data_IF_218964200767
#
_entry.id   IF_218964200767
#
_cell.length_a   1.000
_cell.length_b   1.000
_cell.length_c   1.000
_cell.angle_alpha   90.00
_cell.angle_beta   90.00
_cell.angle_gamma   90.00
#
_symmetry.space_group_name_H-M   'P 1'
#
loop_
_entity.id
_entity.type
_entity.pdbx_description
1 polymer ?
#
# COMPACT_ATOMS: atom_id res chain seq x y z
N UNK A 1 -3.69 -37.66 63.61
CA UNK A 1 -3.23 -36.17 62.71
C UNK A 1 -4.49 -36.18 61.42
N UNK A 2 -5.07 -35.03 61.39
CA UNK A 2 -5.12 -33.91 61.89
C UNK A 2 -4.17 -33.21 60.76
N UNK A 3 -4.26 -32.34 59.66
CA UNK A 3 -5.41 -31.42 59.30
C UNK A 3 -5.45 -30.75 58.05
N UNK A 4 -6.37 -31.01 56.95
CA UNK A 4 -7.62 -29.61 57.30
C UNK A 4 -7.13 -29.11 55.95
N UNK A 5 -8.47 -29.18 54.76
CA UNK A 5 -8.53 -27.89 53.76
C UNK A 5 -8.44 -26.84 53.26
N UNK A 6 -8.57 -25.94 52.63
CA UNK A 6 -8.95 -24.59 52.29
C UNK A 6 -8.96 -24.83 50.67
N UNK A 7 -10.56 -24.56 50.34
CA UNK A 7 -11.34 -23.98 49.23
C UNK A 7 -11.13 -22.66 49.12
N UNK A 8 -10.50 -21.77 48.29
CA UNK A 8 -11.20 -20.43 47.96
C UNK A 8 -11.87 -20.04 47.17
N UNK A 9 -13.22 -19.82 47.68
CA UNK A 9 -14.30 -18.85 46.61
C UNK A 9 -13.87 -17.36 46.88
N UNK A 10 -14.02 -16.93 45.98
CA UNK A 10 -13.68 -15.06 45.55
C UNK A 10 -14.77 -15.03 44.46
N UNK A 11 -15.96 -14.43 44.54
CA UNK A 11 -17.35 -13.43 44.66
C UNK A 11 -16.48 -12.55 43.63
N UNK A 12 -17.16 -12.50 42.19
CA UNK A 12 -17.15 -10.90 41.77
C UNK A 12 -18.19 -10.70 40.94
N UNK A 13 -18.54 -9.38 41.40
CA UNK A 13 -19.93 -8.99 41.62
C UNK A 13 -20.79 -8.20 40.27
N UNK A 14 -22.01 -8.50 39.86
CA UNK A 14 -21.90 -8.08 38.91
C UNK A 14 -22.52 -6.05 39.47
N UNK A 15 -22.23 -5.31 38.21
CA UNK A 15 -22.69 -3.92 38.52
C UNK A 15 -23.31 -3.58 37.53
N UNK A 16 -24.41 -3.86 37.58
CA UNK A 16 -26.00 -3.40 36.47
C UNK A 16 -25.89 -1.91 37.45
N UNK A 17 -26.02 -0.85 36.27
CA UNK A 17 -26.49 0.64 36.71
C UNK A 17 -27.34 1.72 35.25
N UNK A 18 -28.32 1.40 35.67
CA UNK A 18 -29.49 1.81 34.52
C UNK A 18 -29.74 3.00 35.49
N UNK A 19 -30.01 3.92 34.33
CA UNK A 19 -30.79 4.93 34.04
C UNK A 19 -30.46 6.61 34.58
N UNK A 20 -30.50 7.59 33.87
CA UNK A 20 -31.60 8.39 33.05
C UNK A 20 -31.62 9.30 32.29
N UNK A 21 -32.62 9.70 30.95
CA UNK A 21 -33.05 10.63 30.96
C UNK A 21 -31.99 12.42 30.48
N UNK A 22 -31.83 12.46 29.15
CA UNK A 22 -32.61 13.65 28.73
C UNK A 22 -33.23 14.44 27.44
N UNK A 23 -34.70 14.59 27.69
CA UNK A 23 -34.91 14.85 26.76
C UNK A 23 -35.03 16.55 26.54
N UNK A 24 -34.72 16.79 24.75
CA UNK A 24 -35.40 18.12 24.96
C UNK A 24 -35.55 18.15 23.43
N UNK A 25 -36.45 18.59 23.51
CA UNK A 25 -37.79 19.11 22.65
C UNK A 25 -37.62 20.07 21.19
N UNK A 26 -37.74 19.83 20.11
CA UNK A 26 -38.00 21.26 18.97
C UNK A 26 -38.06 20.14 17.53
N UNK A 27 -39.34 19.93 16.87
CA UNK A 27 -40.31 20.87 16.32
C UNK A 27 -39.47 20.75 14.67
N UNK A 28 -40.12 19.99 13.69
CA UNK A 28 -41.29 20.36 12.75
C UNK A 28 -40.87 19.62 11.22
N UNK A 29 -42.21 18.90 11.52
CA UNK A 29 -42.78 17.99 10.02
C UNK A 29 -43.25 19.01 9.48
N UNK A 30 -43.26 18.25 8.28
CA UNK A 30 -44.71 18.83 7.03
C UNK A 30 -45.17 17.45 6.67
N UNK A 31 -46.43 17.37 7.11
CA UNK A 31 -47.52 16.78 6.48
C UNK A 31 -47.66 16.23 5.30
N UNK A 32 -48.72 14.99 5.60
CA UNK A 32 -48.81 13.87 4.86
C UNK A 32 -49.82 14.70 3.59
N UNK A 33 -50.05 13.95 2.48
CA UNK A 33 -50.96 14.26 1.52
C UNK A 33 -51.25 12.88 0.98
N UNK A 34 -52.47 12.71 1.49
CA UNK A 34 -52.63 11.01 0.62
C UNK A 34 -53.64 11.63 -0.13
N UNK A 35 -53.45 10.66 -1.41
CA UNK A 35 -54.37 10.14 -2.37
C UNK A 35 -53.77 9.20 -3.21
N UNK A 36 -54.81 8.12 -2.76
CA UNK A 36 -54.94 7.13 -3.83
C UNK A 36 -56.27 6.64 -4.04
N UNK A 37 -56.74 5.77 -4.97
CA UNK A 37 -56.19 5.48 -5.93
C UNK A 37 -57.09 5.06 -7.13
N UNK A 38 -56.43 3.99 -8.07
CA UNK A 38 -56.66 3.34 -9.29
C UNK A 38 -56.64 2.60 -9.95
N UNK A 39 -56.50 1.03 -10.19
CA UNK A 39 -55.70 0.25 -10.98
C UNK A 39 -56.18 0.41 -12.35
N UNK A 40 -55.63 0.17 -13.50
CA UNK A 40 -55.89 -1.15 -13.93
C UNK A 40 -55.21 -1.49 -15.17
N UNK A 41 -54.98 -2.67 -15.23
CA UNK A 41 -54.18 -3.84 -16.19
C UNK A 41 -54.42 -3.65 -17.57
N UNK A 42 -53.89 -3.48 -18.93
CA UNK A 42 -53.81 -3.50 -20.23
C UNK A 42 -53.08 -3.50 -20.91
N UNK A 43 -53.46 -5.00 -21.72
CA UNK A 43 -52.11 -5.61 -22.69
C UNK A 43 -51.69 -5.80 -23.78
N UNK A 44 -51.07 -6.26 -24.29
CA UNK A 44 -50.84 -6.45 -26.29
C UNK A 44 -50.70 -5.16 -27.32
N UNK A 45 -50.04 -5.91 -28.17
CA UNK A 45 -49.53 -5.55 -29.58
C UNK A 45 -49.24 -4.14 -30.32
N UNK A 46 -48.17 -4.22 -30.92
CA UNK A 46 -47.79 -4.17 -32.27
C UNK A 46 -48.27 -4.74 -33.39
N UNK A 47 -48.46 -4.08 -34.67
CA UNK A 47 -47.24 -4.16 -35.37
C UNK A 47 -47.87 -3.39 -36.54
N UNK A 48 -47.02 -2.44 -37.48
CA UNK A 48 -46.71 -2.48 -38.93
C UNK A 48 -45.77 -1.62 -39.47
N UNK A 49 -44.95 -2.02 -40.32
CA UNK A 49 -43.81 -1.91 -40.72
C UNK A 49 -44.18 -0.04 -42.44
N UNK A 50 -42.51 0.28 -42.47
CA UNK A 50 -42.78 1.55 -43.43
C UNK A 50 -41.32 1.67 -43.61
N UNK A 51 -41.02 0.73 -44.99
CA UNK A 51 -39.74 1.23 -45.80
C UNK A 51 -39.49 2.97 -45.85
N UNK A 52 -38.34 3.42 -45.93
CA UNK A 52 -38.00 4.27 -47.06
C UNK A 52 -36.24 5.15 -46.83
N UNK A 53 -35.42 4.27 -47.48
CA UNK A 53 -34.50 5.05 -48.11
C UNK A 53 -33.70 6.32 -48.67
N UNK A 54 -32.47 6.88 -48.07
CA UNK A 54 -32.10 7.54 -48.97
C UNK A 54 -30.37 7.97 -47.83
N UNK A 55 -29.41 7.83 -48.21
CA UNK A 55 -27.97 8.22 -47.94
C UNK A 55 -28.12 9.77 -48.02
N UNK A 56 -26.80 10.13 -46.50
CA UNK A 56 -25.89 11.37 -46.95
C UNK A 56 -26.07 13.04 -46.44
N UNK A 57 -25.62 12.99 -45.36
CA UNK A 57 -24.64 13.90 -45.92
C UNK A 57 -23.82 13.40 -44.14
N UNK A 58 -22.41 13.38 -44.20
CA UNK A 58 -21.63 13.47 -43.18
C UNK A 58 -20.71 14.69 -42.47
N UNK A 59 -20.83 15.70 -41.98
CA UNK A 59 -20.21 16.71 -41.74
C UNK A 59 -19.89 16.41 -39.93
N UNK A 60 -18.46 16.56 -39.33
CA UNK A 60 -17.51 15.71 -38.54
C UNK A 60 -18.02 16.06 -36.85
N UNK A 61 -18.01 14.95 -36.34
CA UNK A 61 -18.34 15.46 -34.73
C UNK A 61 -16.84 15.69 -34.28
N UNK A 62 -17.18 16.63 -33.53
CA UNK A 62 -15.88 17.53 -32.98
C UNK A 62 -15.11 16.48 -32.09
N UNK A 63 -14.12 16.38 -32.30
CA UNK A 63 -13.30 15.59 -31.47
C UNK A 63 -13.21 16.10 -30.05
N UNK A 64 -13.53 14.88 -29.19
CA UNK A 64 -13.64 14.91 -27.98
C UNK A 64 -12.33 15.35 -26.83
N UNK A 65 -10.99 15.74 -27.96
CA UNK A 65 -9.91 15.79 -27.58
C UNK A 65 -9.34 16.91 -26.33
N UNK A 66 -10.29 18.13 -26.49
CA UNK A 66 -10.29 19.26 -25.46
C UNK A 66 -10.51 19.25 -24.35
N UNK A 67 -11.62 18.12 -23.98
CA UNK A 67 -12.29 18.32 -22.52
C UNK A 67 -11.18 17.64 -21.27
N UNK A 68 -10.38 16.26 -21.83
CA UNK A 68 -9.53 15.92 -21.23
C UNK A 68 -8.19 17.01 -20.97
N UNK A 69 -7.33 17.45 -22.00
CA UNK A 69 -6.51 18.51 -21.56
C UNK A 69 -6.85 19.76 -20.78
N UNK A 70 -8.14 20.34 -20.98
CA UNK A 70 -8.51 21.15 -20.75
C UNK A 70 -8.53 20.62 -19.03
N UNK A 71 -8.74 19.67 -18.06
CA UNK A 71 -9.08 19.28 -16.79
C UNK A 71 -7.55 18.98 -16.28
N UNK A 72 -6.46 18.45 -17.24
CA UNK A 72 -5.46 18.42 -16.84
C UNK A 72 -4.47 19.76 -16.46
N UNK A 73 -4.49 20.34 -17.73
CA UNK A 73 -4.19 21.92 -17.45
C UNK A 73 -4.80 22.78 -16.42
N UNK A 74 -5.79 22.85 -15.57
CA UNK A 74 -6.59 23.16 -14.55
C UNK A 74 -6.02 22.58 -13.24
N UNK A 75 -6.01 21.48 -13.33
CA UNK A 75 -5.02 21.08 -11.89
C UNK A 75 -3.60 21.08 -11.48
N UNK A 76 -2.81 21.32 -12.71
CA UNK A 76 -1.81 21.34 -12.93
C UNK A 76 -1.21 23.48 -13.22
N UNK A 77 -2.13 23.74 -12.36
CA UNK A 77 -1.97 25.09 -13.23
C UNK A 77 -1.21 26.09 -11.75
N UNK A 78 -1.30 25.49 -10.21
CA UNK A 78 -0.98 25.82 -9.28
C UNK A 78 -0.04 24.72 -8.28
N UNK A 79 1.12 24.68 -9.06
CA UNK A 79 1.79 23.60 -8.78
C UNK A 79 2.82 24.23 -7.54
N UNK A 80 2.93 23.15 -6.08
CA UNK A 80 3.67 23.86 -5.11
C UNK A 80 4.81 22.54 -5.21
N UNK A 81 6.09 22.75 -5.10
CA UNK A 81 7.36 21.55 -5.18
C UNK A 81 7.98 21.95 -3.78
N UNK A 82 7.85 20.23 -3.66
CA UNK A 82 8.31 20.60 -1.92
C UNK A 82 9.60 19.83 -1.99
N UNK A 83 10.59 20.66 -1.26
CA UNK A 83 11.79 20.50 -1.81
C UNK A 83 11.85 20.23 0.41
N UNK A 84 12.41 18.64 0.23
CA UNK A 84 12.24 17.67 1.16
C UNK A 84 14.18 17.52 1.39
N UNK A 85 14.81 18.32 2.10
CA UNK A 85 16.45 17.89 2.97
C UNK A 85 15.80 16.50 3.56
N UNK A 86 14.84 15.98 3.85
CA UNK A 86 14.90 14.67 4.21
C UNK A 86 15.47 13.55 3.28
N UNK A 87 16.71 12.77 4.20
CA UNK A 87 18.02 11.49 3.63
C UNK A 87 17.31 10.62 3.37
N UNK A 88 15.78 10.28 3.50
CA UNK A 88 15.14 9.04 3.04
C UNK A 88 15.36 8.63 1.29
N UNK A 89 16.84 8.06 1.35
CA UNK A 89 16.62 7.50 -0.29
C UNK A 89 15.67 6.31 -0.87
N UNK A 90 14.99 6.98 -1.75
CA UNK A 90 14.02 6.74 -2.54
C UNK A 90 14.50 6.57 -3.96
N UNK A 91 14.43 6.31 -5.13
CA UNK A 91 14.91 6.30 -6.06
C UNK A 91 14.48 5.35 -6.91
N UNK A 92 13.78 4.38 -6.76
CA UNK A 92 13.71 2.98 -7.61
C UNK A 92 11.99 2.82 -7.88
N UNK A 93 11.06 2.89 -8.94
CA UNK A 93 10.04 2.54 -9.61
C UNK A 93 9.61 1.42 -8.51
N UNK A 94 9.07 1.21 -7.97
CA UNK A 94 8.49 -0.17 -7.16
C UNK A 94 7.52 -1.07 -7.98
N UNK A 95 8.17 -1.94 -7.99
CA UNK A 95 8.05 -3.30 -8.61
C UNK A 95 6.46 -3.65 -8.03
N UNK A 96 5.22 -3.91 -8.39
CA UNK A 96 4.33 -4.46 -7.91
C UNK A 96 4.04 -6.09 -8.12
N UNK A 97 3.59 -6.42 -7.56
CA UNK A 97 3.36 -8.30 -7.69
C UNK A 97 1.60 -7.85 -8.74
N UNK A 98 2.26 -8.81 -9.96
CA UNK A 98 1.30 -9.12 -10.43
C UNK A 98 -0.16 -9.70 -9.98
N UNK A 99 -1.36 -9.16 -9.68
CA UNK A 99 -2.63 -9.67 -9.77
C UNK A 99 -3.74 -9.00 -10.66
N UNK A 100 -4.34 -9.22 -11.83
CA UNK A 100 -4.89 -8.62 -12.86
C UNK A 100 -5.89 -7.74 -12.90
N UNK A 101 -5.33 -6.23 -13.22
CA UNK A 101 -5.99 -5.75 -13.93
C UNK A 101 -5.52 -4.02 -14.08
N UNK A 102 -4.76 -4.20 -14.52
CA UNK A 102 -3.88 -2.44 -14.78
C UNK A 102 -3.07 -1.86 -14.32
N UNK A 103 -2.07 -2.60 -13.79
CA UNK A 103 -0.85 -1.89 -13.37
C UNK A 103 0.46 -1.99 -14.03
N UNK A 104 1.33 -0.60 -14.24
CA UNK A 104 1.99 -0.48 -15.00
C UNK A 104 3.21 -0.66 -15.08
N UNK A 105 4.15 -1.69 -13.24
CA UNK A 105 5.56 -1.73 -13.17
C UNK A 105 5.59 -3.42 -12.74
N UNK A 106 5.09 -4.55 -13.75
CA UNK A 106 5.07 -5.99 -12.76
C UNK A 106 6.74 -6.25 -13.12
N UNK A 107 7.01 -7.02 -11.28
CA UNK A 107 8.31 -7.45 -11.09
C UNK A 107 8.95 -8.05 -12.70
N UNK A 108 10.38 -7.89 -12.38
CA UNK A 108 11.13 -8.28 -14.07
C UNK A 108 12.31 -9.15 -12.98
N UNK A 109 12.66 -10.15 -13.61
CA UNK A 109 14.07 -10.47 -13.19
C UNK A 109 14.49 -10.94 -14.49
N UNK A 110 16.02 -11.33 -14.41
CA UNK A 110 17.20 -11.37 -15.28
C UNK A 110 18.52 -12.29 -14.26
N UNK A 111 17.97 -13.49 -14.38
CA UNK A 111 18.84 -14.92 -13.50
C UNK A 111 20.02 -15.61 -14.61
N UNK A 112 20.24 -14.54 -15.79
CA UNK A 112 21.21 -15.38 -16.85
C UNK A 112 22.77 -15.50 -16.43
N UNK A 113 22.81 -14.51 -15.28
CA UNK A 113 24.54 -14.41 -15.17
C UNK A 113 24.24 -15.64 -13.47
N UNK A 114 25.04 -16.47 -13.27
CA UNK A 114 25.03 -17.72 -12.17
C UNK A 114 25.38 -16.64 -10.96
N UNK A 115 24.97 -16.79 -9.96
CA UNK A 115 24.82 -15.71 -8.61
C UNK A 115 24.63 -14.50 -8.85
N UNK A 116 23.90 -14.23 -9.55
CA UNK A 116 23.14 -13.13 -9.85
C UNK A 116 21.83 -12.80 -10.16
N UNK A 117 20.95 -12.04 -9.88
CA UNK A 117 19.90 -11.37 -10.23
C UNK A 117 19.47 -10.32 -10.99
N UNK A 118 19.58 -9.98 -12.04
CA UNK A 118 19.00 -8.23 -12.31
C UNK A 118 18.09 -7.96 -12.51
N UNK A 119 17.40 -7.09 -11.71
CA UNK A 119 15.87 -6.61 -11.32
C UNK A 119 15.53 -5.71 -12.75
N UNK A 120 15.06 -5.86 -13.79
CA UNK A 120 14.56 -4.94 -14.65
C UNK A 120 14.03 -4.04 -14.55
N UNK A 121 13.21 -3.69 -13.19
CA UNK A 121 12.60 -2.56 -12.36
C UNK A 121 12.89 -1.64 -12.32
N UNK A 122 13.94 -2.29 -10.82
CA UNK A 122 14.46 -1.30 -9.91
C UNK A 122 16.00 -1.05 -10.27
N UNK A 123 16.44 -1.56 -11.41
CA UNK A 123 17.63 -1.81 -12.52
C UNK A 123 18.84 -2.16 -11.26
N UNK A 124 18.52 -3.20 -9.84
CA UNK A 124 19.26 -3.65 -9.05
C UNK A 124 19.78 -4.74 -9.23
N UNK A 125 21.30 -4.92 -9.40
CA UNK A 125 21.29 -6.50 -9.09
C UNK A 125 21.62 -7.03 -8.07
N UNK A 126 20.81 -8.14 -7.57
CA UNK A 126 20.76 -9.02 -6.54
C UNK A 126 22.06 -10.03 -6.41
N UNK A 127 22.98 -10.02 -5.07
CA UNK A 127 24.08 -11.27 -5.38
C UNK A 127 23.01 -12.17 -4.73
N UNK A 128 23.58 -13.58 -5.34
CA UNK A 128 23.12 -15.19 -4.85
C UNK A 128 24.29 -15.87 -4.14
N UNK A 129 23.80 -16.31 -3.35
CA UNK A 129 25.02 -17.35 -2.79
C UNK A 129 25.73 -18.36 -4.03
N UNK A 130 26.35 -18.63 -4.11
CA UNK A 130 27.24 -19.29 -5.64
C UNK A 130 26.45 -20.80 -5.47
N UNK A 131 26.14 -21.25 -4.64
CA UNK A 131 25.73 -22.76 -4.51
C UNK A 131 24.29 -23.07 -4.38
N UNK A 132 23.73 -22.10 -3.86
CA UNK A 132 22.55 -22.14 -3.04
C UNK A 132 22.08 -22.58 -1.51
N UNK A 133 23.18 -21.41 -1.48
CA UNK A 133 23.46 -21.56 0.65
C UNK A 133 22.81 -20.79 1.02
N UNK A 134 22.05 -20.81 2.53
CA UNK A 134 21.48 -19.88 3.23
C UNK A 134 21.80 -18.68 3.01
N UNK A 135 21.49 -17.76 2.74
CA UNK A 135 21.83 -16.20 3.12
C UNK A 135 22.23 -16.30 4.84
N UNK A 136 23.66 -15.56 4.91
CA UNK A 136 24.55 -14.96 5.95
C UNK A 136 23.44 -14.57 7.08
N UNK A 137 23.28 -15.10 8.46
CA UNK A 137 23.47 -14.02 9.58
C UNK A 137 24.40 -13.32 10.37
N UNK A 138 24.31 -12.16 11.04
CA UNK A 138 25.22 -11.44 11.68
C UNK A 138 24.58 -9.95 11.95
N UNK A 139 25.29 -9.22 12.69
CA UNK A 139 24.73 -7.88 13.10
C UNK A 139 24.54 -7.28 12.01
N UNK A 140 24.26 -5.83 11.71
CA UNK A 140 23.96 -5.04 10.82
C UNK A 140 25.59 -5.00 9.99
N UNK A 141 26.67 -4.22 11.16
CA UNK A 141 27.45 -3.92 11.03
C UNK A 141 28.39 -5.22 10.25
N UNK A 142 28.46 -6.17 10.47
CA UNK A 142 28.84 -7.42 10.22
C UNK A 142 28.06 -7.66 8.19
N UNK A 143 27.10 -7.68 8.12
CA UNK A 143 25.87 -7.45 7.12
C UNK A 143 26.54 -6.18 5.98
N UNK A 144 26.60 -5.09 6.76
CA UNK A 144 27.54 -4.21 5.81
C UNK A 144 29.01 -4.67 5.52
N UNK A 145 29.85 -4.62 6.26
CA UNK A 145 31.29 -5.16 5.77
C UNK A 145 31.15 -6.53 4.60
N UNK A 146 30.12 -7.66 5.22
CA UNK A 146 30.02 -8.63 4.23
C UNK A 146 29.81 -7.87 2.96
N UNK A 147 28.90 -7.55 2.15
CA UNK A 147 28.21 -6.80 1.25
C UNK A 147 29.31 -6.16 0.47
N UNK A 148 29.84 -5.05 1.66
CA UNK A 148 30.83 -4.40 0.79
C UNK A 148 32.19 -5.06 0.78
N UNK A 149 32.58 -6.25 1.04
CA UNK A 149 33.32 -7.05 0.70
C UNK A 149 33.58 -7.91 -0.74
N UNK A 150 32.25 -8.17 -1.13
CA UNK A 150 31.99 -8.53 -2.47
C UNK A 150 31.17 -7.05 -3.63
N UNK A 151 32.06 -6.34 -3.15
CA UNK A 151 31.73 -4.72 -4.07
C UNK A 151 30.11 -4.50 -4.16
N UNK A 152 29.38 -5.04 -3.48
CA UNK A 152 28.27 -4.75 -3.19
C UNK A 152 27.92 -3.98 -1.40
N UNK A 153 26.33 -3.46 -1.49
CA UNK A 153 26.27 -2.69 -0.46
C UNK A 153 24.66 -3.61 0.37
N UNK A 154 24.79 -3.49 1.27
CA UNK A 154 23.54 -3.50 2.03
C UNK A 154 22.10 -2.89 1.54
N UNK A 155 20.87 -3.54 1.00
CA UNK A 155 19.57 -3.24 0.48
C UNK A 155 18.85 -2.06 1.56
N UNK A 156 18.52 -1.10 1.08
CA UNK A 156 17.58 -0.41 1.94
C UNK A 156 16.36 -1.12 2.30
N UNK A 157 15.22 -0.76 3.19
CA UNK A 157 14.39 -1.31 3.55
C UNK A 157 12.54 -1.59 2.07
N UNK A 158 13.06 -0.40 1.16
CA UNK A 158 12.65 -0.57 -0.45
C UNK A 158 12.46 -1.85 -0.62
N UNK A 159 13.87 -1.63 -1.01
CA UNK A 159 14.56 -2.68 -1.77
C UNK A 159 14.48 -4.37 -1.42
N UNK A 160 14.71 -4.35 -0.43
CA UNK A 160 14.01 -5.49 0.45
C UNK A 160 12.47 -5.43 0.06
N UNK A 161 11.60 -4.34 0.21
CA UNK A 161 10.17 -5.21 0.18
C UNK A 161 10.20 -5.09 -1.43
N UNK A 162 10.73 -4.97 -2.30
CA UNK A 162 10.33 -4.95 -3.94
C UNK A 162 10.58 -6.20 -4.49
N UNK A 163 11.54 -7.31 -3.36
CA UNK A 163 11.65 -9.23 -3.85
C UNK A 163 10.52 -9.10 -2.64
N UNK A 164 10.00 -8.70 -2.01
CA UNK A 164 8.92 -9.45 -1.03
C UNK A 164 7.74 -9.90 -1.35
N UNK A 165 7.72 -11.14 -1.58
CA UNK A 165 6.59 -12.11 -2.54
C UNK A 165 5.39 -12.07 -1.20
N UNK A 166 4.69 -11.64 -1.71
CA UNK A 166 3.07 -11.50 -0.89
C UNK A 166 2.15 -12.35 -1.49
N UNK A 167 2.38 -12.74 -2.92
CA UNK A 167 1.17 -13.24 -3.40
C UNK A 167 1.24 -15.11 -3.78
N UNK A 168 0.57 -15.39 -3.90
CA UNK A 168 0.23 -17.05 -3.62
C UNK A 168 0.96 -17.40 -5.37
N UNK A 169 1.93 -18.19 -5.34
CA UNK A 169 2.13 -19.05 -6.33
C UNK A 169 2.47 -20.30 -5.24
N UNK A 170 2.32 -21.14 -6.48
CA UNK A 170 1.87 -22.65 -6.00
C UNK A 170 2.93 -23.30 -5.32
N UNK A 171 4.23 -22.43 -5.41
CA UNK A 171 5.62 -23.51 -4.96
C UNK A 171 6.23 -22.38 -3.88
N UNK A 172 5.95 -21.49 -3.35
CA UNK A 172 6.46 -20.22 -2.24
C UNK A 172 6.89 -21.21 -1.29
N UNK A 173 7.96 -21.40 -0.64
CA UNK A 173 8.18 -22.11 0.71
C UNK A 173 8.78 -20.73 1.62
N UNK A 174 9.24 -19.98 0.88
CA UNK A 174 9.55 -18.87 2.10
C UNK A 174 9.21 -17.28 1.10
N UNK A 175 8.70 -16.00 1.79
CA UNK A 175 8.41 -14.68 1.43
C UNK A 175 9.11 -13.97 0.41
N UNK A 176 10.03 -14.75 -0.69
CA UNK A 176 10.65 -14.41 -1.84
C UNK A 176 9.84 -15.55 -3.14
N UNK A 177 9.94 -15.12 -4.44
CA UNK A 177 9.70 -15.97 -5.40
C UNK A 177 11.63 -17.32 -5.22
N UNK A 178 11.20 -18.28 -4.54
CA UNK A 178 12.21 -19.48 -4.85
C UNK A 178 13.07 -19.64 -6.51
N UNK A 179 12.17 -19.43 -6.89
CA UNK A 179 12.96 -20.08 -8.28
C UNK A 179 13.78 -18.47 -9.12
N UNK A 180 13.44 -17.38 -8.40
CA UNK A 180 14.56 -16.13 -8.77
C UNK A 180 15.59 -15.76 -7.77
N UNK A 181 14.72 -15.66 -6.38
CA UNK A 181 15.49 -15.76 -5.02
C UNK A 181 15.98 -17.25 -4.26
N UNK A 182 16.99 -17.78 -4.87
CA UNK A 182 17.18 -19.04 -3.87
C UNK A 182 17.45 -18.93 -2.75
N UNK A 183 17.17 -19.70 -1.62
CA UNK A 183 18.17 -19.75 -0.38
C UNK A 183 17.35 -18.74 0.28
N UNK A 184 16.03 -18.09 0.37
CA UNK A 184 14.65 -16.90 0.74
C UNK A 184 14.81 -17.70 2.03
N UNK A 185 15.10 -18.01 3.17
CA UNK A 185 14.72 -18.47 4.38
C UNK A 185 13.37 -17.89 5.01
N UNK A 186 12.51 -18.54 6.10
CA UNK A 186 11.84 -17.65 6.86
C UNK A 186 12.77 -16.81 8.09
N UNK A 187 13.15 -15.95 7.86
CA UNK A 187 13.70 -14.78 8.58
C UNK A 187 13.42 -13.30 8.30
N UNK A 188 13.84 -12.35 9.15
CA UNK A 188 14.11 -10.88 9.12
C UNK A 188 15.50 -11.00 8.16
N UNK A 189 15.54 -9.78 7.32
CA UNK A 189 16.47 -9.43 6.72
C UNK A 189 17.26 -8.19 7.17
N UNK A 190 18.09 -7.64 7.23
CA UNK A 190 18.38 -6.51 7.47
C UNK A 190 18.48 -5.67 5.97
N UNK A 191 18.00 -4.08 6.84
CA UNK A 191 18.46 -3.53 5.89
C UNK A 191 19.26 -1.96 6.37
N UNK A 192 19.89 -0.95 5.04
CA UNK A 192 20.31 0.49 5.57
C UNK A 192 19.39 0.96 6.18
N UNK A 193 18.27 1.44 5.97
CA UNK A 193 17.21 1.99 6.31
C UNK A 193 17.15 2.13 8.08
N UNK A 194 17.42 3.41 8.97
CA UNK A 194 17.27 3.23 10.32
C UNK A 194 15.66 3.06 10.40
N UNK A 195 15.34 3.06 11.95
CA UNK A 195 13.55 3.01 12.56
C UNK A 195 13.17 4.50 13.07
N UNK A 196 14.29 4.98 12.77
CA UNK A 196 14.17 6.40 13.40
C UNK A 196 15.24 7.09 13.70
N UNK A 197 15.55 8.60 14.01
CA UNK A 197 16.68 9.32 14.31
C UNK A 197 17.31 8.65 15.72
N UNK A 198 17.26 7.13 15.97
CA UNK A 198 17.70 6.51 16.37
C UNK A 198 18.62 5.35 16.22
N UNK A 199 19.80 5.81 15.57
CA UNK A 199 21.08 4.84 14.64
C UNK A 199 20.90 3.61 15.70
N UNK A 200 20.53 3.12 16.99
CA UNK A 200 20.78 1.81 17.43
C UNK A 200 19.79 1.11 17.27
N UNK A 201 18.62 1.49 16.00
CA UNK A 201 17.98 0.66 16.06
C UNK A 201 17.53 0.33 13.99
N UNK A 202 17.43 -0.65 13.79
CA UNK A 202 17.26 -0.79 12.25
C UNK A 202 16.50 -1.73 11.80
N UNK A 203 15.77 -1.16 10.83
CA UNK A 203 14.51 -2.07 9.74
C UNK A 203 15.41 -3.70 9.58
N UNK A 204 14.14 -4.48 10.08
CA UNK A 204 14.50 -5.88 9.38
C UNK A 204 13.31 -5.84 8.76
N UNK A 205 13.29 -6.34 7.59
CA UNK A 205 12.29 -6.94 6.87
C UNK A 205 11.85 -8.53 6.39
N UNK A 206 11.14 -8.78 6.92
CA UNK A 206 10.49 -10.31 6.92
C UNK A 206 9.95 -11.40 5.89
N UNK A 207 10.78 -12.05 5.91
CA UNK A 207 10.14 -12.79 4.52
C UNK A 207 9.71 -14.11 4.87
N UNK A 208 8.88 -14.51 5.94
CA UNK A 208 8.09 -15.47 6.21
C UNK A 208 6.95 -15.46 5.29
N UNK A 209 6.48 -17.02 5.13
CA UNK A 209 5.27 -17.34 4.32
C UNK A 209 3.81 -17.00 5.66
N UNK A 210 2.84 -16.96 4.44
CA UNK A 210 1.50 -17.00 5.53
C UNK A 210 1.44 -15.24 5.96
N UNK A 211 2.44 -14.26 5.72
CA UNK A 211 1.90 -13.19 5.83
C UNK A 211 1.64 -12.40 6.81
N UNK A 212 2.39 -13.07 7.57
CA UNK A 212 2.17 -12.65 9.72
C UNK A 212 3.83 -11.67 9.36
N UNK A 213 4.32 -11.40 8.52
CA UNK A 213 5.55 -10.79 8.24
C UNK A 213 5.71 -8.82 8.37
N UNK A 214 5.42 -9.10 10.23
CA UNK A 214 6.10 -7.64 10.69
C UNK A 214 7.32 -6.95 10.35
N UNK A 215 7.31 -5.65 9.57
CA UNK A 215 8.46 -5.34 9.33
C UNK A 215 8.95 -4.46 10.84
N UNK A 216 10.00 -4.69 11.34
CA UNK A 216 10.13 -4.30 12.56
C UNK A 216 11.85 -3.54 12.92
N UNK A 217 11.81 -2.19 13.99
CA UNK A 217 12.91 -2.46 14.41
C UNK A 217 13.86 -3.26 15.08
N UNK A 218 15.27 -3.71 15.12
CA UNK A 218 15.78 -4.18 15.54
C UNK A 218 16.81 -3.84 16.22
N UNK A 219 17.75 -4.31 17.43
CA UNK A 219 19.14 -3.55 17.98
C UNK A 219 20.51 -3.85 17.42
N UNK A 220 20.51 -3.22 16.32
CA UNK A 220 21.55 -2.89 15.33
C UNK A 220 23.26 -3.98 15.52
N UNK A 221 23.46 -4.07 16.65
CA UNK A 221 24.53 -4.43 17.99
C UNK A 221 24.14 -5.51 18.49
N UNK A 222 23.36 -5.48 18.67
CA UNK A 222 22.35 -7.10 19.72
C UNK A 222 21.72 -8.22 18.56
N UNK A 223 21.52 -7.48 17.56
CA UNK A 223 20.21 -8.85 16.91
C UNK A 223 21.03 -9.18 15.79
N UNK A 224 21.20 -10.46 15.71
CA UNK A 224 21.72 -11.35 14.38
C UNK A 224 20.05 -11.86 13.33
N UNK A 225 20.28 -10.90 12.14
CA UNK A 225 19.15 -11.53 11.28
C UNK A 225 20.33 -11.95 9.91
N UNK A 226 19.00 -12.32 8.81
CA UNK A 226 20.24 -12.53 7.90
C UNK A 226 20.03 -11.51 6.75
N UNK A 227 20.63 -11.63 5.55
CA UNK A 227 20.66 -10.11 4.78
C UNK A 227 21.59 -10.90 3.49
N UNK A 228 20.95 -10.06 2.76
CA UNK A 228 21.43 -10.54 1.02
C UNK A 228 22.02 -8.98 0.57
N UNK A 229 23.01 -9.04 -0.39
CA UNK A 229 23.74 -7.95 -1.08
C UNK A 229 23.40 -7.13 -2.02
N UNK A 230 22.87 -6.31 -2.57
CA UNK A 230 23.06 -5.87 -3.46
C UNK A 230 23.60 -4.80 -4.65
N UNK A 231 23.90 -4.76 -5.78
CA UNK A 231 24.80 -3.60 -6.42
C UNK A 231 23.47 -2.76 -7.45
N UNK A 232 24.23 -1.43 -8.22
CA UNK A 232 23.48 -0.62 -8.65
C UNK A 232 23.69 0.80 -8.25
N UNK A 233 22.70 1.56 -8.89
CA UNK A 233 22.91 2.68 -8.07
C UNK A 233 22.64 2.96 -6.97
N UNK A 234 23.22 3.68 -5.98
CA UNK A 234 23.25 4.30 -4.54
C UNK A 234 21.70 4.64 -4.88
N UNK A 235 20.60 4.82 -3.96
CA UNK A 235 19.51 5.21 -4.03
C UNK A 235 19.74 6.48 -3.47
N UNK A 236 19.67 7.52 -4.59
CA UNK A 236 19.70 8.71 -5.07
C UNK A 236 18.63 9.72 -3.95
N UNK A 237 18.71 11.17 -4.23
CA UNK A 237 17.69 11.70 -3.77
C UNK A 237 17.31 13.09 -4.62
N UNK A 238 15.90 12.25 -4.90
CA UNK A 238 15.18 13.00 -6.19
C UNK A 238 14.76 14.80 -5.64
N UNK A 239 15.34 15.83 -6.09
CA UNK A 239 14.70 17.08 -5.86
C UNK A 239 13.68 17.03 -6.27
N UNK A 240 12.96 18.03 -5.42
CA UNK A 240 11.42 17.63 -5.71
C UNK A 240 10.72 16.53 -5.89
N UNK A 241 10.85 15.91 -5.14
CA UNK A 241 10.29 14.59 -5.04
C UNK A 241 8.57 14.36 -5.37
N UNK A 242 8.03 15.49 -4.69
CA UNK A 242 6.91 15.66 -4.82
C UNK A 242 6.52 16.83 -5.32
N UNK A 243 5.51 17.03 -5.73
CA UNK A 243 4.82 18.15 -6.47
C UNK A 243 2.88 18.03 -6.30
N UNK A 244 2.66 19.19 -5.53
CA UNK A 244 1.14 19.39 -4.88
C UNK A 244 0.58 20.08 -5.88
N UNK A 245 -0.67 19.26 -6.59
CA UNK A 245 -1.31 20.07 -7.25
C UNK A 245 -2.73 20.88 -6.38
N UNK A 246 -2.59 21.83 -5.56
CA UNK A 246 -3.44 22.60 -5.19
C UNK A 246 -5.05 22.55 -5.72
N UNK A 247 -4.66 22.85 -6.62
CA UNK A 247 -6.54 22.86 -7.63
C UNK A 247 -7.17 21.40 -7.29
N UNK A 248 -6.67 20.44 -7.30
CA UNK A 248 -7.25 18.69 -7.34
C UNK A 248 -6.78 18.37 -6.13
N UNK A 249 -6.00 18.55 -5.22
CA UNK A 249 -5.68 18.02 -3.76
C UNK A 249 -4.78 16.99 -4.50
N UNK A 250 -3.94 16.49 -5.34
CA UNK A 250 -3.47 15.33 -5.91
C UNK A 250 -1.81 15.68 -5.62
N UNK A 251 -0.87 14.69 -5.14
CA UNK A 251 0.76 14.99 -4.81
C UNK A 251 0.72 13.87 -6.15
N UNK A 252 1.97 13.87 -7.09
CA UNK A 252 2.69 13.48 -7.84
C UNK A 252 3.74 13.17 -7.08
N UNK A 253 4.55 11.82 -7.40
CA UNK A 253 5.82 11.62 -6.67
C UNK A 253 6.26 10.80 -7.78
N UNK A 254 7.54 12.21 -7.92
CA UNK A 254 8.32 11.99 -9.34
C UNK A 254 9.32 10.77 -9.37
N UNK A 255 9.74 10.33 -7.47
CA UNK A 255 10.18 9.09 -7.71
C UNK A 255 9.90 7.36 -7.72
N UNK A 256 8.31 7.84 -8.25
CA UNK A 256 7.44 6.37 -7.96
C UNK A 256 6.79 6.28 -9.99
N UNK A 257 6.47 6.88 -9.91
CA UNK A 257 5.83 8.14 -10.98
C UNK A 257 4.24 7.46 -11.12
N UNK A 258 3.89 7.59 -9.67
CA UNK A 258 2.54 7.64 -9.04
C UNK A 258 1.89 9.11 -8.55
N UNK A 259 0.62 8.96 -9.04
CA UNK A 259 0.00 10.48 -8.40
C UNK A 259 -1.04 9.31 -7.27
N UNK A 260 -0.98 10.51 -6.11
CA UNK A 260 -1.29 10.53 -4.64
C UNK A 260 -2.85 11.32 -4.33
N UNK A 261 -3.57 10.64 -3.66
CA UNK A 261 -4.95 11.67 -2.87
C UNK A 261 -3.77 12.36 -2.42
N UNK A 262 -3.74 13.34 -2.03
CA UNK A 262 -3.36 14.28 -0.88
C UNK A 262 -3.68 13.97 0.54
N UNK A 263 -5.47 14.37 0.73
CA UNK A 263 -5.91 14.14 1.71
C UNK A 263 -5.79 13.35 2.52
N UNK A 264 -6.51 13.43 4.01
CA UNK A 264 -6.21 12.78 4.89
C UNK A 264 -6.87 11.07 4.89
N UNK A 265 -7.49 10.63 3.59
CA UNK A 265 -8.66 9.55 2.82
C UNK A 265 -9.46 9.60 3.89
N UNK A 266 -9.96 8.38 3.31
CA UNK A 266 -11.58 7.88 4.12
C UNK A 266 -11.61 6.99 4.83
N UNK A 267 -12.08 6.74 6.01
CA UNK A 267 -12.26 5.92 6.90
C UNK A 267 -13.50 4.71 6.36
N UNK A 268 -12.86 3.50 6.77
CA UNK A 268 -14.55 2.45 6.72
C UNK A 268 -13.66 0.78 6.49
N UNK A 269 -14.25 0.07 5.57
CA UNK A 269 -13.89 -1.18 5.52
C UNK A 269 -13.52 -0.96 4.41
N UNK A 270 -12.20 -2.57 3.74
CA UNK A 270 -11.86 -2.57 2.59
C UNK A 270 -12.84 -2.00 1.63
N UNK A 271 -14.00 -2.75 1.52
CA UNK A 271 -14.91 -2.35 0.32
C UNK A 271 -15.64 -1.23 0.26
N UNK A 272 -15.47 -0.55 1.19
CA UNK A 272 -15.80 0.78 1.24
C UNK A 272 -14.14 1.61 0.62
N UNK A 273 -13.18 1.39 0.83
CA UNK A 273 -12.43 2.03 0.70
C UNK A 273 -12.08 1.90 -1.18
N UNK A 274 -12.23 0.97 -1.45
CA UNK A 274 -11.98 0.20 -2.27
C UNK A 274 -12.79 0.99 -3.47
N UNK A 275 -14.39 1.35 -2.98
CA UNK A 275 -15.87 1.67 -3.86
C UNK A 275 -15.05 3.52 -3.28
N UNK A 276 -15.02 4.15 -2.22
CA UNK A 276 -13.98 5.14 -2.61
C UNK A 276 -13.15 5.62 -3.62
N UNK A 277 -11.70 4.95 -3.22
CA UNK A 277 -10.98 4.99 -4.87
C UNK A 277 -11.69 5.19 -5.86
N UNK A 278 -12.48 4.09 -6.67
CA UNK A 278 -13.07 4.14 -7.68
C UNK A 278 -13.99 5.27 -7.88
N UNK A 279 -14.84 6.33 -6.85
CA UNK A 279 -14.99 7.05 -6.90
C UNK A 279 -14.84 8.53 -6.79
N UNK A 280 -13.21 8.47 -6.87
CA UNK A 280 -12.31 9.86 -7.33
C UNK A 280 -12.33 9.76 -8.99
N UNK A 281 -12.88 11.25 -9.47
CA UNK A 281 -12.89 11.50 -10.53
C UNK A 281 -11.02 11.35 -11.40
N UNK A 282 -11.01 10.83 -12.50
CA UNK A 282 -10.11 10.17 -13.11
C UNK A 282 -9.33 11.61 -13.73
N UNK A 283 -10.35 12.39 -14.06
CA UNK A 283 -9.43 13.85 -14.55
C UNK A 283 -9.01 13.64 -15.98
N UNK A 284 -9.32 12.74 -16.61
CA UNK A 284 -8.57 12.64 -18.01
C UNK A 284 -7.64 11.59 -18.29
N UNK A 285 -6.84 11.08 -16.58
CA UNK A 285 -6.09 9.69 -16.40
C UNK A 285 -6.63 8.63 -16.43
N UNK A 286 -5.49 7.60 -15.86
CA UNK A 286 -6.03 6.05 -15.20
C UNK A 286 -6.45 6.32 -13.68
N UNK A 287 -7.26 5.34 -13.75
CA UNK A 287 -8.80 5.10 -12.55
C UNK A 287 -7.55 5.32 -11.61
N UNK A 288 -8.55 5.81 -10.10
CA UNK A 288 -7.65 5.36 -8.93
C UNK A 288 -8.49 4.21 -8.19
N UNK A 289 -7.25 3.76 -7.31
CA UNK A 289 -7.46 2.70 -6.86
C UNK A 289 -6.80 2.79 -5.05
N UNK A 290 -7.06 1.66 -4.49
CA UNK A 290 -6.31 1.12 -3.18
C UNK A 290 -4.74 1.23 -3.69
N UNK A 291 -3.62 1.47 -2.72
CA UNK A 291 -2.03 1.12 -3.24
C UNK A 291 -2.04 -0.44 -2.37
N UNK A 292 -1.22 -0.72 -3.64
CA UNK A 292 -0.59 -2.42 -3.41
C UNK A 292 0.29 -1.76 -1.87
N UNK A 293 0.81 -2.73 -1.50
CA UNK A 293 1.95 -2.47 0.13
C UNK A 293 2.95 -2.02 -0.36
N UNK A 294 3.37 -2.22 -1.25
CA UNK A 294 4.95 -1.75 -1.82
C UNK A 294 4.75 -0.48 -2.22
N UNK A 295 3.72 0.35 -3.19
CA UNK A 295 3.51 1.50 -3.35
C UNK A 295 2.95 2.52 -1.79
N UNK A 296 2.31 1.68 -0.93
CA UNK A 296 1.80 2.43 -0.36
C UNK A 296 3.40 2.77 1.15
N UNK A 297 4.07 1.68 0.92
CA UNK A 297 5.09 1.70 1.83
C UNK A 297 6.53 2.94 1.34
N UNK A 298 6.10 2.88 0.05
CA UNK A 298 7.17 4.13 -0.53
C UNK A 298 6.99 5.43 -0.56
N UNK A 299 5.80 5.58 -0.02
CA UNK A 299 5.62 7.02 1.18
C UNK A 299 5.97 7.23 2.47
N UNK A 300 6.43 5.66 3.33
CA UNK A 300 7.12 5.74 4.50
C UNK A 300 8.16 6.85 4.83
N UNK A 301 8.12 7.82 5.97
CA UNK A 301 9.26 8.62 6.42
C UNK A 301 10.12 7.71 7.28
N UNK A 302 10.97 7.11 7.23
CA UNK A 302 11.22 6.28 8.12
C UNK A 302 12.15 6.83 9.71
N UNK A 303 12.79 8.18 9.54
CA UNK A 303 13.26 8.83 10.31
C UNK A 303 12.35 9.20 11.29
N UNK A 304 11.20 9.35 11.17
CA UNK A 304 9.87 10.24 11.47
C UNK A 304 8.96 9.30 11.95
N UNK A 305 7.82 9.06 12.92
CA UNK A 305 6.74 8.65 13.71
C UNK A 305 5.82 9.76 14.12
N UNK A 306 4.74 8.70 14.04
CA UNK A 306 3.05 9.71 14.42
C UNK A 306 3.12 11.14 13.52
N UNK A 307 3.16 11.51 12.17
CA UNK A 307 3.28 10.37 11.26
C UNK A 307 4.38 9.98 10.54
N UNK A 308 4.83 8.79 10.35
CA UNK A 308 5.33 8.50 9.60
C UNK A 308 5.89 8.42 8.29
N UNK A 309 5.34 9.99 7.74
CA UNK A 309 5.27 10.22 6.35
C UNK A 309 5.14 11.83 6.26
N UNK A 310 6.20 11.88 4.75
CA UNK A 310 6.05 13.60 4.71
C UNK A 310 5.19 14.25 4.99
N UNK A 311 5.09 14.85 5.54
CA UNK A 311 3.91 15.97 6.26
C UNK A 311 3.75 17.28 5.30
N UNK A 312 4.44 17.71 4.62
CA UNK A 312 4.80 18.76 3.85
C UNK A 312 4.02 19.13 2.50
N UNK A 313 4.09 16.74 2.35
CA UNK A 313 3.74 16.88 1.04
C UNK A 313 2.18 16.18 1.23
N UNK A 314 1.56 15.22 2.33
CA UNK A 314 0.76 14.60 3.26
C UNK A 314 -0.03 15.09 4.07
N UNK A 315 -1.46 15.58 3.67
CA UNK A 315 -2.39 15.53 4.88
C UNK A 315 -2.50 13.89 5.19
N UNK A 316 -2.28 13.23 6.76
CA UNK A 316 -2.63 12.17 7.10
C UNK A 316 -3.21 11.83 8.39
N UNK A 317 -3.78 10.89 8.55
CA UNK A 317 -4.25 10.56 9.90
C UNK A 317 -3.00 9.56 10.07
N UNK A 318 -3.45 9.32 11.65
CA UNK A 318 -2.66 8.40 12.59
C UNK A 318 -3.10 7.18 12.98
N UNK A 319 -3.20 6.49 11.79
CA UNK A 319 -3.72 4.55 11.58
C UNK A 319 -3.22 3.80 10.28
N UNK A 320 -3.99 2.99 10.60
CA UNK A 320 -3.89 1.90 9.60
C UNK A 320 -4.30 1.79 8.11
N UNK A 321 -4.05 1.85 7.37
CA UNK A 321 -4.64 2.08 5.62
C UNK A 321 -3.81 0.85 5.24
N UNK A 322 -5.43 0.80 4.53
CA UNK A 322 -5.58 -0.45 3.30
C UNK A 322 -4.53 -0.49 2.45
N UNK A 323 -3.98 -2.21 2.16
CA UNK A 323 -3.69 -1.98 0.92
C UNK A 323 -4.25 -3.23 -0.02
N UNK A 324 -4.53 -2.74 -1.65
CA UNK A 324 -4.99 -3.81 -2.39
C UNK A 324 -4.11 -5.35 -1.95
N UNK A 325 -3.06 -5.14 -1.22
CA UNK A 325 -2.01 -6.79 -1.40
C UNK A 325 -2.43 -7.64 -0.31
N UNK A 326 -3.25 -8.86 -1.06
CA UNK A 326 -3.54 -10.14 0.15
C UNK A 326 -1.87 -11.00 0.47
N UNK A 327 -1.50 -11.24 1.69
CA UNK A 327 -0.93 -11.95 2.45
C UNK A 327 -0.77 -13.82 1.62
N UNK A 328 -0.11 -14.26 1.46
CA UNK A 328 0.31 -15.62 1.02
C UNK A 328 -0.15 -16.64 1.54
N UNK A 329 -0.95 -17.50 1.95
CA UNK A 329 -1.84 -18.43 2.10
C UNK A 329 -2.46 -18.12 3.58
N UNK A 330 -2.89 -16.43 3.12
CA UNK A 330 -4.23 -16.07 4.53
C UNK A 330 -4.95 -15.07 3.45
N UNK A 331 -6.01 -15.76 2.53
CA UNK A 331 -6.69 -14.97 1.50
C UNK A 331 -7.89 -14.14 1.97
N UNK A 332 -8.37 -14.28 3.80
CA UNK A 332 -9.02 -13.88 4.68
C UNK A 332 -8.16 -12.60 5.09
N UNK A 333 -7.10 -12.39 4.96
CA UNK A 333 -6.29 -11.05 5.42
C UNK A 333 -5.88 -10.12 4.50
N UNK A 334 -5.30 -9.37 5.00
CA UNK A 334 -4.60 -8.05 3.98
C UNK A 334 -3.61 -7.05 4.45
N UNK A 335 -2.57 -6.89 3.70
CA UNK A 335 -1.64 -6.64 4.24
C UNK A 335 -2.34 -4.62 4.74
N UNK A 336 -1.68 -4.40 5.67
CA UNK A 336 -1.88 -2.88 6.04
C UNK A 336 -0.49 -2.35 6.57
N UNK A 337 -0.52 -0.81 6.39
CA UNK A 337 0.26 0.07 6.80
C UNK A 337 0.04 0.99 7.70
N UNK A 338 0.79 0.96 8.96
CA UNK A 338 0.25 2.13 10.32
C UNK A 338 1.41 2.94 9.77
N UNK A 339 0.78 4.26 10.00
CA UNK A 339 1.87 5.36 9.10
C UNK A 339 1.88 6.13 10.89
N UNK A 340 1.47 5.45 12.38
CA UNK A 340 2.33 5.62 13.43
C UNK A 340 3.70 5.46 13.24
N UNK A 341 3.85 3.97 12.88
CA UNK A 341 5.35 3.82 13.32
C UNK A 341 6.06 3.15 12.32
N UNK A 342 5.57 3.56 11.10
CA UNK A 342 6.47 2.69 9.73
C UNK A 342 6.49 1.58 9.53
N UNK A 343 5.90 0.32 10.22
CA UNK A 343 5.86 -1.13 10.36
C UNK A 343 4.91 -1.21 9.26
N UNK A 344 5.11 -2.81 9.27
CA UNK A 344 4.04 -3.34 8.42
C UNK A 344 3.69 -4.01 9.07
N UNK A 345 2.07 -4.82 9.17
CA UNK A 345 1.36 -6.19 9.71
C UNK A 345 -0.01 -6.57 8.24
N UNK A 346 -0.34 -7.40 8.42
CA UNK A 346 -1.73 -8.07 8.05
C UNK A 346 -2.77 -7.90 9.57
N UNK A 347 -3.52 -8.18 8.43
CA UNK A 347 -5.28 -8.08 9.90
C UNK A 347 -6.27 -9.18 8.83
N UNK A 348 -7.33 -9.45 9.46
CA UNK A 348 -8.22 -10.76 8.85
C UNK A 348 -9.37 -9.25 8.83
N UNK A 349 -10.00 -10.05 7.11
CA UNK A 349 -11.13 -8.37 6.79
C UNK A 349 -12.05 -8.57 7.71
N UNK A 350 -12.88 -9.90 8.00
CA UNK A 350 -13.97 -9.72 8.57
C UNK A 350 -14.00 -9.22 10.24
N UNK A 351 -13.02 -9.04 10.78
CA UNK A 351 -13.12 -8.77 12.22
C UNK A 351 -12.39 -7.65 12.83
N UNK A 352 -11.89 -6.43 11.68
CA UNK A 352 -11.14 -4.88 11.98
C UNK A 352 -11.94 -4.07 11.83
N UNK A 353 -11.44 -2.62 12.70
CA UNK A 353 -11.91 -1.38 12.77
C UNK A 353 -11.84 -0.78 11.69
N UNK A 354 -12.77 0.17 11.13
CA UNK A 354 -12.16 1.01 10.27
C UNK A 354 -11.23 1.35 10.10
N UNK A 355 -10.75 1.42 8.93
CA UNK A 355 -9.14 2.11 8.14
C UNK A 355 -9.48 2.83 7.29
N UNK A 356 -7.76 3.53 7.41
CA UNK A 356 -8.13 4.46 6.45
C UNK A 356 -7.95 3.88 5.12
N UNK A 357 -7.77 4.25 3.61
CA UNK A 357 -7.72 4.62 2.25
C UNK A 357 -7.56 6.06 2.05
N UNK A 358 -5.93 5.91 1.27
CA UNK A 358 -5.21 6.68 0.38
C UNK A 358 -5.60 6.15 -1.25
N UNK A 359 -6.25 6.69 -1.90
CA UNK A 359 -5.83 6.72 -3.42
C UNK A 359 -4.41 6.58 -4.38
N UNK A 360 -4.30 6.02 -5.19
CA UNK A 360 -3.43 6.05 -5.71
C UNK A 360 -3.58 5.86 -7.28
N UNK A 361 -2.74 6.08 -8.29
CA UNK A 361 -3.05 6.10 -9.63
C UNK A 361 -1.30 6.52 -10.48
N UNK A 362 -1.55 5.66 -11.17
CA UNK A 362 -0.34 5.67 -12.46
C UNK A 362 -0.20 7.23 -13.31
N UNK A 363 0.41 7.75 -12.72
CA UNK A 363 1.08 8.97 -14.14
C UNK A 363 0.54 8.64 -15.59
N UNK A 364 0.17 7.66 -16.15
CA UNK A 364 0.47 7.72 -17.59
C UNK A 364 -1.29 8.15 -18.14
#
# INVERSE_FOLDING_TARGET
>A
MMWRRRLFFLSFTLLLGSSACHAILGLDEPVVADAGPDADAGDERAPAEGDGSAEADVGPVGDGSNDVAVVDAGCWADVVLVDNTWEDLLNTPVPQPATATGVSNRASYDASVPGEVYDNVTKLTWLLEPDGGTSPSGTRADAIAACASRGARLPTRMELITIQNWYPVDDATAGADQAVFPDTVEAYYWSTTPTSSNVKWGWGVAFYTGGAGTNLGFDTAASLLRYRCVRGPAPSRPTHRYEISQACNIVRDNGTRLEWERGRGKSGKYIQAEAYCQSLPPAGRNEWRVPTYSELSSLLYTKRENPAIDTLAFETEQGNYWTSTLPNRAPNHRVVVPFSTGSTTDIRNDDVPDLWARCVRTMD
#
